data_IF_038128402226
#
_entry.id   IF_038128402226
#
_cell.length_a   1.000
_cell.length_b   1.000
_cell.length_c   1.000
_cell.angle_alpha   90.00
_cell.angle_beta   90.00
_cell.angle_gamma   90.00
#
_symmetry.space_group_name_H-M   'P 1'
#
loop_
_entity.id
_entity.type
_entity.pdbx_description
1 polymer ?
#
# COMPACT_ATOMS: atom_id res chain seq x y z
N UNK A 1 5.47 -25.07 46.40
CA UNK A 1 5.34 -24.03 45.00
C UNK A 1 5.18 -22.40 45.67
N UNK A 2 6.43 -22.21 45.12
CA UNK A 2 7.00 -20.68 45.59
C UNK A 2 6.10 -19.92 44.70
N UNK A 3 5.24 -18.46 45.34
CA UNK A 3 4.68 -17.57 44.93
C UNK A 3 5.41 -16.93 43.60
N UNK A 4 6.50 -16.70 43.67
CA UNK A 4 7.45 -15.93 42.43
C UNK A 4 7.31 -16.73 41.35
N UNK A 5 7.27 -18.28 41.02
CA UNK A 5 7.26 -19.20 39.97
C UNK A 5 5.87 -18.67 39.40
N UNK A 6 4.76 -18.56 40.48
CA UNK A 6 3.28 -18.13 40.25
C UNK A 6 3.06 -16.81 38.97
N UNK A 7 3.73 -15.83 39.97
CA UNK A 7 3.58 -14.54 39.41
C UNK A 7 4.31 -14.64 37.59
N UNK A 8 5.62 -14.95 37.59
CA UNK A 8 6.63 -15.31 36.48
C UNK A 8 5.96 -15.77 35.74
N UNK A 9 5.36 -17.17 35.68
CA UNK A 9 4.26 -17.60 34.46
C UNK A 9 3.78 -16.84 34.37
N UNK A 10 2.29 -16.01 35.23
CA UNK A 10 1.26 -15.10 34.78
C UNK A 10 2.15 -14.04 33.66
N UNK A 11 2.95 -13.74 33.85
CA UNK A 11 3.91 -12.20 33.32
C UNK A 11 4.43 -12.78 32.05
N UNK A 12 4.78 -13.92 31.85
CA UNK A 12 5.05 -15.00 30.34
C UNK A 12 3.93 -14.64 29.76
N UNK A 13 2.53 -14.97 30.14
CA UNK A 13 1.51 -15.68 29.30
C UNK A 13 0.99 -14.26 28.66
N UNK A 14 0.76 -13.36 29.69
CA UNK A 14 0.70 -11.65 29.30
C UNK A 14 1.16 -11.20 28.50
N UNK A 15 2.22 -10.99 28.52
CA UNK A 15 3.49 -11.01 27.38
C UNK A 15 3.10 -11.64 26.00
N UNK A 16 3.02 -12.89 25.97
CA UNK A 16 2.67 -13.49 25.09
C UNK A 16 1.49 -13.93 24.33
N UNK A 17 0.42 -13.13 24.96
CA UNK A 17 -0.98 -13.04 24.62
C UNK A 17 -0.42 -11.31 24.13
N UNK A 18 -0.14 -10.41 25.15
CA UNK A 18 0.00 -9.27 24.06
C UNK A 18 0.67 -9.13 22.98
N UNK A 19 1.48 -10.00 22.36
CA UNK A 19 2.58 -10.19 21.66
C UNK A 19 1.69 -10.53 20.49
N UNK A 20 1.17 -12.05 20.62
CA UNK A 20 0.12 -12.06 19.65
C UNK A 20 -0.73 -11.77 19.18
N UNK A 21 -1.65 -10.61 19.91
CA UNK A 21 -2.05 -9.62 19.92
C UNK A 21 -2.31 -8.45 18.90
N UNK A 22 -0.71 -8.18 18.91
CA UNK A 22 -0.17 -6.85 18.23
C UNK A 22 0.24 -7.86 16.63
N UNK A 23 0.58 -8.40 16.53
CA UNK A 23 1.24 -9.68 15.27
C UNK A 23 -0.15 -9.81 14.39
N UNK A 24 -1.36 -10.47 14.97
CA UNK A 24 -2.23 -10.77 14.62
C UNK A 24 -2.52 -10.37 13.00
N UNK A 25 -3.21 -11.05 12.29
CA UNK A 25 -3.26 -10.96 10.93
C UNK A 25 -5.00 -9.88 10.81
N UNK A 26 -4.95 -8.79 10.42
CA UNK A 26 -6.26 -8.36 10.41
C UNK A 26 -7.15 -7.87 8.94
N UNK A 27 -8.14 -8.66 8.74
CA UNK A 27 -8.40 -8.91 7.30
C UNK A 27 -9.35 -7.42 6.70
N UNK A 28 -8.76 -7.32 5.42
CA UNK A 28 -8.95 -5.95 5.19
C UNK A 28 -9.58 -6.55 4.14
N UNK A 29 -11.08 -6.01 3.70
CA UNK A 29 -12.06 -5.93 2.97
C UNK A 29 -12.78 -4.11 2.67
N UNK A 30 -12.02 -3.48 1.71
CA UNK A 30 -12.10 -1.80 1.16
C UNK A 30 -12.39 -1.73 0.24
N UNK A 31 -13.37 -0.78 -0.14
CA UNK A 31 -13.46 -0.17 -1.81
C UNK A 31 -13.67 1.00 -1.42
N UNK A 32 -12.46 1.77 -2.68
CA UNK A 32 -12.36 3.51 -2.39
C UNK A 32 -12.89 3.89 -3.92
N UNK A 33 -13.39 4.65 -3.84
CA UNK A 33 -13.51 5.32 -5.40
C UNK A 33 -12.57 6.36 -5.46
N UNK A 34 -12.03 6.84 -6.13
CA UNK A 34 -10.45 7.83 -6.39
C UNK A 34 -10.85 8.31 -7.65
N UNK A 35 -9.50 9.02 -7.99
CA UNK A 35 -9.49 10.08 -9.46
C UNK A 35 -8.36 9.53 -9.89
N UNK A 36 -8.19 8.84 -11.23
CA UNK A 36 -7.05 8.70 -12.09
C UNK A 36 -6.91 10.34 -12.52
N UNK A 37 -5.57 10.67 -12.75
CA UNK A 37 -5.37 11.72 -13.30
C UNK A 37 -3.83 11.64 -13.98
N UNK A 38 -3.39 12.46 -15.23
CA UNK A 38 -2.28 12.49 -15.66
C UNK A 38 -1.57 13.81 -15.15
N UNK A 39 -0.47 13.86 -14.70
CA UNK A 39 0.64 14.76 -14.51
C UNK A 39 0.76 15.70 -15.25
N UNK A 40 1.34 15.51 -16.51
CA UNK A 40 0.98 15.54 -17.88
C UNK A 40 -0.13 16.81 -18.69
N UNK A 41 -1.21 16.19 -18.59
CA UNK A 41 -2.50 16.52 -19.10
C UNK A 41 -2.92 16.73 -17.49
N UNK A 42 -3.17 18.62 -17.70
CA UNK A 42 -4.42 18.81 -16.40
C UNK A 42 -6.33 18.34 -16.62
N UNK A 43 -6.09 18.12 -17.65
CA UNK A 43 -8.16 18.12 -18.52
C UNK A 43 -8.29 16.65 -18.09
N UNK A 44 -7.44 15.88 -18.06
CA UNK A 44 -7.57 14.59 -17.95
C UNK A 44 -8.01 13.97 -16.25
N UNK A 45 -9.06 13.74 -16.38
CA UNK A 45 -9.51 13.05 -14.81
C UNK A 45 -10.97 11.98 -15.03
N UNK A 46 -10.19 10.82 -14.43
CA UNK A 46 -11.28 9.77 -14.63
C UNK A 46 -11.94 9.24 -12.95
N UNK A 47 -12.94 8.97 -13.24
CA UNK A 47 -13.28 8.64 -11.79
C UNK A 47 -13.21 6.96 -12.05
N UNK A 48 -12.27 6.46 -10.92
CA UNK A 48 -12.10 4.46 -10.88
C UNK A 48 -12.06 3.97 -9.61
N UNK A 49 -12.35 2.95 -9.37
CA UNK A 49 -12.64 1.82 -8.45
C UNK A 49 -11.55 1.33 -8.40
N UNK A 50 -11.09 1.36 -6.34
CA UNK A 50 -10.18 0.31 -6.33
C UNK A 50 -10.66 -0.40 -4.95
N UNK A 51 -10.52 -2.48 -5.15
CA UNK A 51 -10.81 -2.57 -3.90
C UNK A 51 -9.74 -3.89 -3.30
N UNK A 52 -9.60 -3.72 -2.18
CA UNK A 52 -8.25 -4.74 -1.69
C UNK A 52 -9.73 -5.68 -0.46
N UNK A 53 -9.25 -7.12 -1.05
CA UNK A 53 -9.48 -8.44 -0.20
C UNK A 53 -8.69 -9.02 0.18
N UNK A 54 -7.99 -8.67 1.30
CA UNK A 54 -6.45 -9.57 2.02
C UNK A 54 -7.18 -9.36 3.53
N UNK A 55 -5.22 -9.91 4.02
CA UNK A 55 -4.50 -9.66 5.03
C UNK A 55 -3.66 -8.81 5.07
N UNK A 56 -3.88 -7.63 6.20
CA UNK A 56 -2.38 -7.07 6.75
C UNK A 56 -1.70 -7.64 7.93
N UNK A 57 -0.37 -8.07 8.03
CA UNK A 57 0.36 -8.58 9.21
C UNK A 57 1.72 -7.58 9.52
N UNK A 58 1.70 -7.13 10.54
CA UNK A 58 2.98 -6.72 10.83
C UNK A 58 3.92 -7.50 10.98
N UNK A 59 5.26 -7.40 10.91
CA UNK A 59 6.76 -7.99 10.66
C UNK A 59 6.99 -7.52 11.77
N UNK A 60 8.01 -8.51 11.82
CA UNK A 60 8.73 -8.56 13.37
C UNK A 60 10.13 -7.26 13.00
N UNK A 61 10.42 -6.78 11.84
CA UNK A 61 11.07 -5.54 11.63
C UNK A 61 10.02 -4.14 11.90
N UNK A 62 9.31 -4.39 11.88
CA UNK A 62 7.98 -3.23 11.78
C UNK A 62 7.09 -3.07 10.64
N UNK A 63 7.78 -3.93 9.22
CA UNK A 63 7.04 -3.38 8.14
C UNK A 63 5.77 -4.03 8.23
N UNK A 64 4.96 -3.52 7.28
CA UNK A 64 3.31 -3.98 7.29
C UNK A 64 3.64 -5.12 5.81
N UNK A 65 2.90 -6.20 6.21
CA UNK A 65 2.74 -6.87 4.96
C UNK A 65 1.20 -6.67 4.58
N UNK A 66 0.51 -6.77 3.43
CA UNK A 66 0.06 -7.17 2.73
C UNK A 66 0.00 -8.42 1.68
N UNK A 67 -1.53 -9.09 1.97
CA UNK A 67 -1.73 -10.75 1.07
C UNK A 67 -3.08 -11.00 0.78
N UNK A 68 -2.99 -10.58 -0.39
CA UNK A 68 -5.07 -10.50 -0.59
C UNK A 68 -4.63 -10.11 -2.16
N UNK A 69 -6.08 -9.89 -2.80
CA UNK A 69 -6.67 -9.99 -3.77
C UNK A 69 -6.76 -8.08 -4.08
N UNK A 70 -6.21 -7.43 -5.16
CA UNK A 70 -6.32 -6.20 -5.30
C UNK A 70 -7.09 -6.15 -6.83
N UNK A 71 -8.23 -5.61 -7.22
CA UNK A 71 -9.34 -5.17 -8.25
C UNK A 71 -8.74 -3.64 -8.28
N UNK A 72 -8.51 -3.59 -9.61
CA UNK A 72 -8.85 -1.98 -10.20
C UNK A 72 -9.33 -1.84 -11.79
N UNK A 73 -10.21 -1.18 -11.60
CA UNK A 73 -10.63 -0.32 -13.18
C UNK A 73 -10.29 0.94 -13.41
N UNK A 74 -9.81 0.85 -14.20
CA UNK A 74 -8.74 2.54 -14.54
C UNK A 74 -8.64 2.48 -15.99
N UNK A 75 -9.17 3.70 -16.95
CA UNK A 75 -8.87 3.46 -18.43
C UNK A 75 -7.07 3.14 -18.86
N UNK A 76 -6.15 3.87 -17.85
CA UNK A 76 -4.85 3.45 -18.20
C UNK A 76 -4.96 1.98 -17.83
N UNK A 77 -5.30 1.14 -16.87
CA UNK A 77 -4.77 0.08 -16.57
C UNK A 77 -5.74 -0.76 -15.84
N UNK A 78 -6.59 -2.04 -16.08
CA UNK A 78 -6.84 -3.08 -15.48
C UNK A 78 -6.28 -3.88 -14.90
N UNK A 79 -6.36 -3.98 -13.42
CA UNK A 79 -5.92 -5.49 -12.27
C UNK A 79 -7.51 -5.92 -12.29
N UNK A 80 -7.60 -7.51 -12.44
CA UNK A 80 -8.82 -8.35 -12.35
C UNK A 80 -8.47 -9.75 -11.76
N UNK A 81 -8.63 -9.98 -10.52
CA UNK A 81 -8.51 -10.85 -9.59
C UNK A 81 -6.85 -11.20 -9.26
N UNK A 82 -6.09 -10.26 -9.39
CA UNK A 82 -4.74 -10.83 -9.37
C UNK A 82 -4.21 -10.99 -7.75
N UNK A 83 -3.41 -12.13 -6.74
CA UNK A 83 -2.80 -11.81 -5.67
C UNK A 83 -1.44 -11.23 -6.31
N UNK A 84 -1.77 -10.32 -4.74
CA UNK A 84 -0.19 -9.31 -4.67
C UNK A 84 0.49 -9.46 -3.16
N UNK A 85 1.40 -9.88 -2.96
CA UNK A 85 2.75 -9.57 -1.78
C UNK A 85 3.00 -8.35 -1.66
N UNK A 86 2.44 -7.95 -0.95
CA UNK A 86 3.31 -5.82 -0.31
C UNK A 86 3.57 -5.84 0.85
N UNK A 87 5.06 -5.60 0.44
CA UNK A 87 5.48 -5.46 1.23
C UNK A 87 5.77 -3.53 2.22
N UNK A 88 5.39 -2.83 2.91
CA UNK A 88 4.95 -1.66 3.18
C UNK A 88 6.07 -1.36 4.43
N UNK A 89 7.30 -0.44 4.06
CA UNK A 89 8.35 -0.02 5.15
C UNK A 89 7.58 0.57 6.23
N UNK A 90 7.96 0.21 6.92
CA UNK A 90 7.44 0.83 8.52
C UNK A 90 7.37 2.44 8.48
N UNK A 91 7.98 3.20 7.70
CA UNK A 91 8.61 4.74 7.65
C UNK A 91 8.39 5.63 6.22
N UNK A 92 7.94 4.59 5.29
CA UNK A 92 7.49 5.16 4.33
C UNK A 92 6.10 5.31 3.59
N UNK A 93 5.45 3.88 4.28
CA UNK A 93 3.88 3.48 3.97
C UNK A 93 4.09 3.30 2.52
N UNK A 94 5.15 3.26 1.60
CA UNK A 94 5.02 2.64 0.40
C UNK A 94 5.23 0.44 0.24
N UNK A 95 4.87 0.53 -1.11
CA UNK A 95 5.28 -0.93 -1.81
C UNK A 95 5.42 -0.57 -3.38
N UNK A 96 6.68 -1.35 -3.88
CA UNK A 96 6.10 -1.58 -4.92
C UNK A 96 4.94 -2.34 -5.36
N UNK A 97 4.35 -2.19 -6.34
CA UNK A 97 3.24 -2.97 -6.77
C UNK A 97 3.13 -3.64 -8.02
N UNK A 98 4.01 -5.07 -7.89
CA UNK A 98 4.43 -6.27 -8.04
C UNK A 98 3.40 -7.73 -8.62
N UNK A 99 3.27 -8.05 -9.60
CA UNK A 99 2.36 -9.19 -9.80
C UNK A 99 3.00 -10.20 -10.58
N UNK A 100 2.90 -11.93 -9.88
CA UNK A 100 3.72 -12.58 -10.83
C UNK A 100 2.26 -13.01 -11.63
N UNK A 101 2.60 -12.90 -13.01
CA UNK A 101 1.75 -13.76 -14.03
C UNK A 101 1.76 -15.67 -13.81
N UNK A 102 0.84 -16.22 -14.08
CA UNK A 102 0.71 -18.14 -14.39
C UNK A 102 1.88 -18.60 -15.35
N UNK A 103 2.75 -17.71 -15.90
CA UNK A 103 4.57 -18.06 -16.27
C UNK A 103 5.36 -17.91 -16.07
N UNK A 104 5.27 -17.01 -14.77
CA UNK A 104 6.04 -16.59 -13.91
C UNK A 104 6.95 -15.10 -13.89
N UNK A 105 6.33 -14.58 -14.89
CA UNK A 105 6.44 -13.15 -15.30
C UNK A 105 6.09 -12.21 -14.60
N UNK A 106 7.02 -11.56 -14.07
CA UNK A 106 6.82 -10.19 -13.34
C UNK A 106 6.31 -8.93 -13.81
N UNK A 107 5.14 -8.57 -13.22
CA UNK A 107 4.70 -7.40 -13.62
C UNK A 107 4.76 -5.94 -13.11
N UNK A 108 5.28 -5.46 -13.28
CA UNK A 108 5.48 -4.16 -12.74
C UNK A 108 4.07 -3.11 -12.79
N UNK A 109 3.48 -2.62 -11.65
CA UNK A 109 2.20 -1.74 -11.71
C UNK A 109 2.66 -0.19 -11.18
N UNK A 110 3.74 -0.29 -11.09
CA UNK A 110 4.43 0.85 -9.95
C UNK A 110 4.86 0.85 -8.72
N UNK A 111 4.43 2.42 -8.18
CA UNK A 111 4.25 2.55 -6.81
C UNK A 111 3.34 2.13 -5.98
N UNK A 112 3.20 2.03 -4.93
CA UNK A 112 1.59 2.32 -4.35
C UNK A 112 2.04 2.83 -2.72
N UNK A 113 1.39 3.74 -2.51
CA UNK A 113 1.14 4.49 -0.80
C UNK A 113 0.32 4.10 0.38
N UNK A 114 0.09 3.78 1.05
CA UNK A 114 -1.46 3.10 1.96
C UNK A 114 -0.82 3.36 3.09
N UNK A 115 -1.65 3.92 3.36
CA UNK A 115 -2.19 4.35 4.94
C UNK A 115 -2.03 2.80 5.69
N UNK A 116 -2.09 2.91 7.21
CA UNK A 116 -2.44 1.33 8.66
C UNK A 116 -3.50 0.60 7.69
N UNK A 117 -4.19 1.33 8.05
CA UNK A 117 -5.67 1.16 7.66
C UNK A 117 -6.50 0.93 6.03
N UNK A 118 -5.73 1.32 5.38
CA UNK A 118 -5.88 1.15 4.17
C UNK A 118 -6.80 2.10 3.64
N UNK A 119 -7.29 2.97 3.96
CA UNK A 119 -8.07 3.95 4.08
C UNK A 119 -7.83 4.77 2.89
N UNK A 120 -6.24 5.17 2.53
CA UNK A 120 -5.74 6.39 1.80
C UNK A 120 -4.74 5.56 1.31
N UNK A 121 -4.86 5.48 -0.16
CA UNK A 121 -4.00 5.33 -1.37
C UNK A 121 -3.67 5.80 -2.45
N UNK A 122 -2.21 6.29 -2.88
CA UNK A 122 -2.16 6.89 -4.05
C UNK A 122 -1.54 5.31 -4.85
N UNK A 123 -1.80 5.23 -6.16
CA UNK A 123 -0.94 4.37 -6.90
C UNK A 123 0.07 5.74 -7.99
N UNK A 124 0.93 5.20 -7.98
CA UNK A 124 1.91 5.67 -9.05
C UNK A 124 2.46 4.85 -10.47
N UNK A 125 1.86 5.43 -11.62
CA UNK A 125 2.19 4.09 -12.65
C UNK A 125 3.57 4.98 -13.54
N UNK A 126 4.53 4.23 -14.23
CA UNK A 126 4.96 4.65 -15.48
C UNK A 126 3.90 4.86 -16.53
N UNK A 127 4.39 6.05 -17.17
CA UNK A 127 3.42 6.66 -18.62
C UNK A 127 3.79 5.13 -19.66
N UNK A 128 4.86 5.30 -19.81
CA UNK A 128 5.07 3.66 -20.28
C UNK A 128 6.58 2.73 -19.82
N UNK A 129 6.23 1.99 -20.47
CA UNK A 129 7.37 1.07 -19.56
C UNK A 129 8.77 1.22 -20.38
N UNK A 130 9.16 1.80 -20.21
CA UNK A 130 10.50 2.25 -20.78
C UNK A 130 11.84 1.34 -19.89
N UNK A 131 12.47 0.49 -20.97
CA UNK A 131 13.30 -0.32 -20.78
C UNK A 131 14.23 0.04 -20.39
N UNK A 132 14.59 1.42 -21.06
CA UNK A 132 16.41 2.64 -20.22
C UNK A 132 15.72 3.07 -19.18
N UNK A 133 14.63 2.72 -18.06
CA UNK A 133 14.55 3.23 -16.89
C UNK A 133 14.88 4.80 -16.69
N UNK A 134 14.05 5.52 -17.81
CA UNK A 134 13.75 6.90 -17.56
C UNK A 134 12.06 7.11 -17.48
N UNK A 135 11.57 6.56 -15.86
CA UNK A 135 10.79 6.13 -15.90
C UNK A 135 10.07 7.73 -15.27
N UNK A 136 9.48 8.65 -16.23
CA UNK A 136 8.54 9.59 -15.50
C UNK A 136 7.55 8.96 -15.69
N UNK A 137 7.24 9.37 -14.13
CA UNK A 137 5.68 9.13 -13.48
C UNK A 137 4.27 10.09 -14.27
N UNK A 138 3.90 9.39 -15.51
CA UNK A 138 2.50 10.01 -16.07
C UNK A 138 0.75 9.94 -15.46
N UNK A 139 0.80 8.91 -15.09
CA UNK A 139 -0.24 8.52 -14.38
C UNK A 139 -0.33 8.55 -12.49
N UNK A 140 -1.22 8.88 -12.53
CA UNK A 140 -1.30 8.97 -10.64
C UNK A 140 -3.10 8.75 -10.20
N UNK A 141 -3.68 7.20 -9.31
CA UNK A 141 -4.43 7.12 -9.23
C UNK A 141 -4.85 7.27 -7.55
N UNK A 142 -5.65 8.07 -7.31
CA UNK A 142 -5.78 8.63 -6.22
C UNK A 142 -7.13 8.77 -5.14
N UNK A 143 -7.02 7.80 -3.42
CA UNK A 143 -8.22 7.06 -2.96
C UNK A 143 -7.95 8.12 -1.06
N UNK A 144 -8.84 8.19 -1.11
CA UNK A 144 -10.63 8.89 -2.18
C UNK A 144 -10.57 9.59 -2.38
N UNK A 145 -10.87 10.42 -3.33
CA UNK A 145 -11.06 11.64 -4.66
C UNK A 145 -12.15 11.13 -5.51
N UNK A 146 -12.35 12.60 -4.90
CA UNK A 146 -14.16 13.14 -5.92
C UNK A 146 -13.96 14.18 -6.63
N UNK A 147 -12.69 14.46 -7.17
CA UNK A 147 -11.83 15.43 -8.18
C UNK A 147 -10.63 15.28 -8.06
N UNK A 148 -10.10 15.77 -9.41
CA UNK A 148 -8.72 16.05 -9.92
C UNK A 148 -8.19 17.09 -8.60
N UNK A 149 -8.59 17.92 -8.15
CA UNK A 149 -8.16 18.67 -7.13
C UNK A 149 -7.78 18.16 -5.58
N UNK A 150 -9.02 17.31 -5.15
CA UNK A 150 -8.46 16.47 -4.37
C UNK A 150 -7.66 15.23 -4.53
N UNK A 151 -7.02 14.67 -5.62
CA UNK A 151 -6.68 13.56 -5.98
C UNK A 151 -4.71 14.37 -6.09
N UNK A 152 -4.69 15.65 -6.72
CA UNK A 152 -3.41 16.35 -6.53
C UNK A 152 -2.79 16.73 -5.14
N UNK A 153 -3.84 17.33 -4.24
CA UNK A 153 -3.61 17.10 -2.45
C UNK A 153 -3.33 16.17 -1.65
N UNK A 154 -4.09 15.08 -2.23
CA UNK A 154 -4.09 14.10 -1.83
C UNK A 154 -2.00 13.46 -2.10
N UNK A 155 -1.94 13.53 -3.34
CA UNK A 155 -0.58 12.99 -3.81
C UNK A 155 0.73 13.71 -3.69
N UNK A 156 0.67 15.32 -3.61
CA UNK A 156 1.09 16.11 -3.28
C UNK A 156 1.38 15.59 -1.40
N UNK A 157 0.91 16.05 -0.53
CA UNK A 157 1.14 15.05 0.66
C UNK A 157 1.89 14.03 1.16
N UNK A 158 1.60 12.86 -0.05
CA UNK A 158 2.45 11.46 0.25
C UNK A 158 3.84 12.09 -0.48
N UNK A 159 3.64 12.73 -1.76
CA UNK A 159 5.53 13.36 -2.39
C UNK A 159 5.92 14.00 -0.88
N UNK A 160 5.44 14.85 -0.09
CA UNK A 160 6.30 15.57 0.85
C UNK A 160 6.61 14.63 2.19
N UNK A 161 5.83 13.15 2.24
CA UNK A 161 6.25 12.40 3.43
C UNK A 161 7.09 11.32 2.65
N UNK A 162 7.58 11.03 1.76
CA UNK A 162 8.44 10.53 1.31
C UNK A 162 9.67 10.92 0.46
N UNK A 163 9.50 12.69 0.81
CA UNK A 163 10.80 13.43 0.76
C UNK A 163 11.23 13.50 1.94
N UNK A 164 10.45 13.69 2.91
CA UNK A 164 11.19 13.40 4.32
C UNK A 164 11.62 12.44 4.51
N UNK A 165 11.24 11.39 4.69
CA UNK A 165 11.56 10.07 4.86
C UNK A 165 13.05 10.04 3.94
N UNK A 166 13.69 10.24 2.64
CA UNK A 166 14.55 10.55 2.23
C UNK A 166 15.47 10.88 2.79
N UNK A 167 15.06 12.37 3.86
CA UNK A 167 15.72 13.21 4.02
C UNK A 167 16.28 12.67 5.58
N UNK A 168 15.54 12.19 5.89
CA UNK A 168 15.93 11.42 7.16
C UNK A 168 17.12 10.22 7.32
N UNK A 169 17.16 10.06 5.88
CA UNK A 169 18.07 8.67 5.89
C UNK A 169 20.25 9.49 5.92
N UNK A 170 19.96 10.50 5.57
CA UNK A 170 21.30 11.43 5.63
C UNK A 170 21.57 12.39 7.13
#
# INVERSE_FOLDING_TARGET
>A
MNIGFKVAGIIIILALACYVHYVWPHKIETQLTGIEYNQKDSAYAEEIVLRFDGWVNKLYNGNRRYVGKIYLESPSFTIKDETFTLIFEKDRNYANLYSRDTKGELNDYGGIFAKEDMSEIIIQTPDKPDPQGDDEYGIILAFPAKSRGQAVTLSLKYQEMEQKWLQSQF
#
